data_IF_437158420741
#
_entry.id   IF_437158420741
#
_cell.length_a   1.000
_cell.length_b   1.000
_cell.length_c   1.000
_cell.angle_alpha   90.00
_cell.angle_beta   90.00
_cell.angle_gamma   90.00
#
_symmetry.space_group_name_H-M   'P 1'
#
loop_
_entity.id
_entity.type
_entity.pdbx_description
1 polymer ?
#
# COMPACT_ATOMS: atom_id res chain seq x y z
N UNK A 1 -3.89 -10.80 -3.24
CA UNK A 1 -4.93 -9.80 -3.84
C UNK A 1 -6.07 -10.57 -4.71
N UNK A 2 -7.29 -10.40 -4.36
CA UNK A 2 -8.31 -10.68 -5.28
C UNK A 2 -8.22 -10.80 -6.77
N UNK A 3 -8.75 -10.80 -7.90
CA UNK A 3 -8.58 -10.16 -9.20
C UNK A 3 -9.86 -8.99 -9.36
N UNK A 4 -10.85 -9.30 -8.37
CA UNK A 4 -12.31 -8.15 -8.07
C UNK A 4 -11.57 -6.94 -7.51
N UNK A 5 -10.44 -6.91 -6.46
CA UNK A 5 -10.22 -6.61 -5.88
C UNK A 5 -8.93 -5.16 -6.64
N UNK A 6 -8.66 -5.91 -6.81
CA UNK A 6 -7.42 -5.09 -8.46
C UNK A 6 -8.23 -4.33 -9.12
N UNK A 7 -9.07 -4.60 -9.83
CA UNK A 7 -10.43 -4.18 -10.54
C UNK A 7 -10.79 -2.45 -10.09
N UNK A 8 -11.48 -3.38 -8.74
CA UNK A 8 -11.79 -1.79 -7.61
C UNK A 8 -10.52 -0.81 -7.67
N UNK A 9 -9.48 -1.45 -7.26
CA UNK A 9 -8.58 -0.46 -7.20
C UNK A 9 -8.16 0.55 -8.15
N UNK A 10 -8.24 -0.11 -9.59
CA UNK A 10 -8.18 0.55 -10.46
C UNK A 10 -8.84 1.34 -10.94
N UNK A 11 -10.31 1.47 -10.31
CA UNK A 11 -10.98 2.48 -10.86
C UNK A 11 -11.33 3.37 -10.37
N UNK A 12 -10.46 2.94 -8.45
CA UNK A 12 -10.42 4.06 -7.60
C UNK A 12 -9.25 5.11 -7.92
N UNK A 13 -8.47 4.51 -8.90
CA UNK A 13 -7.06 5.19 -9.17
C UNK A 13 -7.20 5.85 -10.62
N UNK A 14 -8.06 5.68 -11.51
CA UNK A 14 -8.55 6.08 -12.39
C UNK A 14 -9.35 7.45 -11.98
N UNK A 15 -9.96 7.63 -11.27
CA UNK A 15 -10.63 8.35 -10.66
C UNK A 15 -9.40 10.16 -10.50
N UNK A 16 -8.01 9.85 -10.19
CA UNK A 16 -7.23 11.21 -9.89
C UNK A 16 -6.28 11.09 -11.31
N UNK A 17 -6.06 12.18 -11.45
CA UNK A 17 -4.80 12.58 -12.43
C UNK A 17 -3.43 12.01 -11.87
N UNK A 18 -2.81 11.37 -13.03
CA UNK A 18 -1.52 10.55 -12.27
C UNK A 18 -0.12 11.48 -11.92
N UNK A 19 -0.57 12.69 -12.17
CA UNK A 19 0.78 13.33 -11.60
C UNK A 19 0.11 13.52 -9.69
N UNK A 20 -0.80 13.44 -9.29
CA UNK A 20 -1.79 13.17 -7.95
C UNK A 20 -1.08 11.98 -7.53
N UNK A 21 -1.30 11.20 -8.24
CA UNK A 21 -0.66 9.50 -7.86
C UNK A 21 0.92 9.41 -7.87
N UNK A 22 1.34 10.09 -8.35
CA UNK A 22 2.90 9.92 -8.68
C UNK A 22 3.75 10.68 -7.85
N UNK A 23 4.69 10.21 -7.29
CA UNK A 23 5.21 8.63 -7.07
C UNK A 23 4.18 8.21 -6.20
N UNK A 24 3.68 6.61 -6.82
CA UNK A 24 2.81 5.49 -5.57
C UNK A 24 3.25 4.65 -5.26
N UNK A 25 3.97 4.50 -3.64
CA UNK A 25 4.46 3.66 -3.20
C UNK A 25 3.52 2.60 -3.20
N UNK A 26 3.65 1.07 -3.24
CA UNK A 26 3.00 0.06 -3.53
C UNK A 26 3.91 -0.61 -1.93
N UNK A 27 2.90 -0.63 -0.88
CA UNK A 27 3.53 -1.12 0.64
C UNK A 27 2.91 -2.68 0.70
N UNK A 28 4.17 -3.30 0.97
CA UNK A 28 4.25 -4.84 1.39
C UNK A 28 4.00 -5.61 -0.26
N UNK A 29 4.96 -4.83 -1.15
CA UNK A 29 4.77 -5.25 -2.46
C UNK A 29 5.17 -7.02 -3.08
N UNK A 30 5.56 -7.42 -2.07
CA UNK A 30 5.95 -8.67 -2.06
C UNK A 30 6.81 -8.79 -3.76
N UNK A 31 7.44 -10.30 -4.30
CA UNK A 31 7.63 -10.11 -5.34
C UNK A 31 7.28 -10.31 -6.98
N UNK A 32 8.17 -9.58 -7.87
CA UNK A 32 7.74 -9.81 -9.01
C UNK A 32 6.94 -11.11 -9.37
N UNK A 33 7.72 -12.10 -9.18
CA UNK A 33 6.78 -13.22 -9.56
C UNK A 33 5.38 -13.45 -8.96
N UNK A 34 5.15 -13.23 -7.49
CA UNK A 34 3.61 -13.23 -7.41
C UNK A 34 3.14 -12.16 -7.86
N UNK A 35 3.22 -10.75 -8.57
CA UNK A 35 2.38 -10.02 -9.17
C UNK A 35 2.23 -10.27 -10.88
N UNK A 36 3.22 -10.89 -11.38
CA UNK A 36 3.41 -10.87 -12.99
C UNK A 36 2.86 -12.88 -12.95
N UNK A 37 3.27 -13.69 -12.14
CA UNK A 37 2.75 -15.05 -12.57
C UNK A 37 2.34 -15.68 -11.89
N UNK A 38 2.32 -15.37 -10.17
CA UNK A 38 0.86 -16.33 -9.22
C UNK A 38 -0.12 -15.51 -9.68
N UNK A 39 -0.34 -14.35 -9.52
CA UNK A 39 -1.08 -13.64 -9.18
C UNK A 39 -1.65 -11.95 -10.88
N UNK A 40 -1.13 -12.39 -11.59
CA UNK A 40 -0.99 -11.90 -12.75
C UNK A 40 -1.64 -10.15 -13.23
N UNK A 41 -3.68 -11.05 -13.18
CA UNK A 41 -4.00 -9.61 -13.17
C UNK A 41 -3.67 -8.56 -11.95
N UNK A 42 -2.79 -8.42 -10.86
CA UNK A 42 -1.86 -7.38 -10.24
C UNK A 42 -1.57 -6.16 -11.30
N UNK A 43 -0.30 -6.96 -11.85
CA UNK A 43 0.66 -6.38 -13.03
C UNK A 43 -0.14 -6.02 -14.22
N UNK A 44 -1.05 -6.53 -14.68
CA UNK A 44 -2.01 -6.37 -15.75
C UNK A 44 -2.87 -5.30 -15.54
N UNK A 45 -3.96 -5.29 -14.43
CA UNK A 45 -4.88 -4.31 -14.07
C UNK A 45 -5.10 -3.08 -13.50
N UNK A 46 -3.48 -3.57 -12.78
CA UNK A 46 -3.20 -2.73 -11.75
C UNK A 46 -1.79 -1.79 -12.13
N UNK A 47 -0.92 -2.31 -12.06
CA UNK A 47 0.25 -1.51 -12.17
C UNK A 47 0.54 -0.96 -13.78
N UNK A 48 0.68 -1.89 -14.63
CA UNK A 48 1.23 -1.24 -16.07
C UNK A 48 0.18 -0.39 -16.53
N UNK A 49 -1.12 -0.75 -16.32
CA UNK A 49 -1.59 1.01 -16.44
C UNK A 49 -1.28 2.10 -16.20
N UNK A 50 -1.41 2.18 -14.63
CA UNK A 50 -1.05 3.35 -13.97
C UNK A 50 1.03 3.83 -14.52
N UNK A 51 1.59 3.27 -15.00
CA UNK A 51 3.23 3.06 -15.63
C UNK A 51 2.48 3.83 -17.17
N UNK A 52 1.64 3.26 -17.93
CA UNK A 52 1.50 3.54 -18.82
C UNK A 52 0.42 4.88 -19.05
N UNK A 53 0.27 5.60 -17.80
CA UNK A 53 -0.41 6.63 -17.75
C UNK A 53 0.29 7.56 -17.09
N UNK A 54 1.72 7.38 -17.22
CA UNK A 54 3.22 7.94 -16.44
C UNK A 54 2.73 8.01 -15.08
N UNK A 55 2.56 6.92 -14.12
CA UNK A 55 2.60 7.56 -12.44
C UNK A 55 3.95 6.15 -12.38
N UNK A 56 4.95 6.72 -11.37
CA UNK A 56 6.26 6.04 -11.26
C UNK A 56 5.23 5.48 -10.01
N UNK A 57 5.74 4.17 -9.98
CA UNK A 57 5.30 3.28 -9.37
C UNK A 57 6.61 2.61 -8.51
N UNK A 58 6.59 2.63 -7.21
CA UNK A 58 7.87 2.23 -6.58
C UNK A 58 6.97 1.09 -5.15
N UNK A 59 7.62 -0.38 -5.64
CA UNK A 59 7.14 -1.29 -4.68
C UNK A 59 8.24 -1.40 -3.67
N UNK A 60 7.54 -1.37 -2.36
CA UNK A 60 8.49 -1.28 -1.02
C UNK A 60 7.69 -2.62 -0.51
N UNK A 61 8.88 -3.21 -0.12
CA UNK A 61 8.63 -4.34 1.19
C UNK A 61 10.02 -4.42 2.24
N UNK A 62 9.67 -5.01 3.27
CA UNK A 62 10.65 -5.48 4.68
C UNK A 62 12.03 -6.18 3.80
N UNK A 63 11.35 -7.62 2.75
CA UNK A 63 12.24 -8.29 2.23
C UNK A 63 12.98 -7.30 0.81
N UNK A 64 14.50 -8.29 0.73
CA UNK A 64 14.81 -7.69 -0.40
C UNK A 64 14.40 -9.17 -1.56
N UNK A 65 13.75 -8.78 -1.89
CA UNK A 65 12.99 -9.89 -3.33
C UNK A 65 13.06 -9.40 -4.48
N UNK A 66 13.48 -10.22 -5.47
CA UNK A 66 13.32 -9.79 -7.33
C UNK A 66 11.84 -8.64 -7.04
N UNK A 67 11.95 -7.32 -8.07
CA UNK A 67 10.92 -6.55 -8.13
C UNK A 67 10.71 -5.36 -6.77
N UNK A 68 11.27 -5.88 -5.68
CA UNK A 68 11.63 -4.90 -4.63
C UNK A 68 12.68 -3.73 -4.82
N UNK A 69 11.89 -2.63 -4.90
CA UNK A 69 12.45 -0.94 -6.07
C UNK A 69 13.02 -0.51 -4.35
N UNK A 70 12.67 -0.47 -3.39
CA UNK A 70 12.98 -0.22 -1.86
C UNK A 70 12.77 -0.84 -0.42
N UNK A 71 13.85 -1.86 -0.03
CA UNK A 71 13.76 -2.37 1.27
C UNK A 71 13.36 -1.23 2.17
N UNK A 72 12.41 -1.52 2.42
CA UNK A 72 12.03 -0.93 3.95
C UNK A 72 10.70 -1.71 5.12
N UNK A 73 11.04 -1.56 6.55
CA UNK A 73 10.29 -1.82 7.40
C UNK A 73 9.64 -0.79 7.73
N UNK A 74 8.39 -0.71 7.25
CA UNK A 74 7.19 0.61 7.60
C UNK A 74 7.00 0.53 9.50
N UNK A 75 7.77 -0.20 10.28
CA UNK A 75 7.26 -0.35 11.55
C UNK A 75 8.47 0.66 12.05
N UNK A 76 9.63 0.45 11.63
CA UNK A 76 11.25 1.44 12.03
C UNK A 76 10.87 3.02 11.35
N UNK A 77 11.07 3.85 12.23
CA UNK A 77 11.13 4.86 11.95
C UNK A 77 11.97 5.87 10.91
N UNK A 78 13.31 5.12 11.15
CA UNK A 78 14.43 6.25 10.08
C UNK A 78 14.01 5.43 8.35
N UNK A 79 13.64 4.07 8.01
CA UNK A 79 12.84 3.48 6.92
C UNK A 79 11.82 4.92 6.81
N UNK A 80 10.76 5.07 7.45
CA UNK A 80 9.79 5.69 7.47
C UNK A 80 9.85 7.05 6.92
N UNK A 81 10.88 8.13 7.55
CA UNK A 81 11.53 8.78 7.15
C UNK A 81 11.86 9.04 5.73
N UNK A 82 12.80 7.83 5.36
CA UNK A 82 13.69 7.44 4.38
C UNK A 82 12.65 7.69 2.65
N UNK A 83 11.47 6.75 3.59
CA UNK A 83 10.28 6.43 1.83
C UNK A 83 9.81 8.17 1.90
N UNK A 84 9.54 8.69 3.25
CA UNK A 84 8.55 10.10 3.27
C UNK A 84 9.59 11.40 2.14
N UNK A 85 10.62 11.45 1.97
CA UNK A 85 11.62 11.90 1.73
C UNK A 85 11.35 11.75 -0.31
N UNK A 86 10.34 10.49 -0.69
CA UNK A 86 10.31 10.10 -1.66
C UNK A 86 9.22 11.83 -2.35
N UNK A 87 8.30 12.00 -0.95
CA UNK A 87 7.10 12.74 -1.31
C UNK A 87 6.18 12.10 -1.95
N UNK A 88 5.32 10.61 -1.54
CA UNK A 88 4.76 10.26 -1.98
C UNK A 88 3.34 10.46 -2.28
N UNK A 89 2.54 11.02 -3.77
CA UNK A 89 1.45 11.20 -3.53
C UNK A 89 0.19 10.18 -3.13
N UNK A 90 0.51 9.11 -3.10
CA UNK A 90 -0.12 7.96 -3.10
C UNK A 90 0.54 6.71 -2.29
N UNK A 91 -0.12 6.13 -1.98
CA UNK A 91 0.11 5.00 -0.95
C UNK A 91 -0.80 3.87 -1.58
N UNK A 92 -0.63 2.61 -2.05
CA UNK A 92 -1.19 1.20 -1.70
C UNK A 92 -1.34 0.71 -0.42
N UNK A 93 -1.54 0.21 0.28
CA UNK A 93 -1.61 -0.42 1.85
C UNK A 93 -2.80 -1.67 1.41
N UNK A 94 -2.00 -2.36 0.94
CA UNK A 94 -3.24 -3.56 0.31
C UNK A 94 -2.64 -5.26 1.01
N UNK A 95 -3.46 -5.67 1.43
CA UNK A 95 -3.57 -6.56 2.30
C UNK A 95 -2.18 -7.07 2.90
N UNK A 96 -1.83 -5.81 4.17
CA UNK A 96 -0.85 -5.60 4.72
C UNK A 96 -1.15 -5.58 6.53
N UNK A 97 -2.33 -5.22 6.66
CA UNK A 97 -2.66 -5.01 8.28
C UNK A 97 -2.97 -6.21 8.94
N UNK A 98 -2.96 -7.34 7.90
CA UNK A 98 -2.92 -8.77 9.07
C UNK A 98 -1.91 -9.22 9.05
N UNK A 99 -0.42 -8.45 8.42
CA UNK A 99 0.45 -9.15 8.31
C UNK A 99 1.68 -8.60 9.65
N UNK A 100 1.22 -7.63 10.16
CA UNK A 100 1.79 -6.66 11.18
C UNK A 100 1.00 -6.70 12.30
N UNK A 101 1.56 -6.42 13.69
CA UNK A 101 1.30 -7.02 15.01
C UNK A 101 0.34 -5.24 15.45
N UNK A 102 1.35 -4.35 15.24
CA UNK A 102 0.47 -2.79 15.27
C UNK A 102 -0.23 -1.96 14.16
N UNK A 103 -1.34 -2.64 13.86
CA UNK A 103 -2.08 -2.01 12.75
C UNK A 103 -2.11 -0.54 12.53
N UNK A 104 -2.72 -0.16 13.28
CA UNK A 104 -2.89 1.33 14.03
C UNK A 104 -2.04 2.15 14.15
N UNK A 105 0.08 1.76 14.33
CA UNK A 105 1.13 2.62 14.29
C UNK A 105 1.26 1.95 12.93
N UNK A 106 0.89 1.29 12.22
CA UNK A 106 1.19 1.58 10.67
C UNK A 106 0.51 2.48 10.07
N UNK A 107 -0.80 2.46 10.25
CA UNK A 107 -1.28 3.34 9.82
C UNK A 107 -1.24 5.06 9.80
N UNK A 108 -0.85 5.30 10.85
CA UNK A 108 -0.27 6.52 11.30
C UNK A 108 1.40 6.48 10.69
N UNK A 109 2.38 5.69 10.54
CA UNK A 109 3.01 5.70 9.83
C UNK A 109 2.60 6.17 8.22
N UNK A 110 1.92 5.05 7.56
CA UNK A 110 1.27 5.46 6.31
C UNK A 110 0.98 7.09 5.93
N UNK A 111 0.58 7.69 7.16
CA UNK A 111 -0.03 8.87 6.92
C UNK A 111 1.23 9.91 6.85
N UNK A 112 1.99 9.96 7.93
CA UNK A 112 3.52 10.58 8.01
C UNK A 112 4.04 10.56 6.58
N UNK A 113 4.56 9.17 6.02
CA UNK A 113 4.89 9.28 4.38
C UNK A 113 4.34 10.23 3.28
N UNK A 114 2.58 10.32 3.33
CA UNK A 114 2.38 11.00 2.38
C UNK A 114 2.39 12.50 2.49
N UNK A 115 3.02 12.97 1.16
CA UNK A 115 2.23 14.57 1.19
C UNK A 115 1.55 15.02 1.24
N UNK A 116 1.08 16.58 2.17
CA UNK A 116 0.11 16.88 2.05
C UNK A 116 -0.82 16.94 0.89
N UNK A 117 -2.51 16.56 1.38
CA UNK A 117 -3.22 16.22 0.62
C UNK A 117 -3.04 14.98 -0.87
N UNK A 118 -1.91 13.95 -0.08
CA UNK A 118 -1.53 13.03 -0.74
C UNK A 118 -2.89 11.51 -0.03
N UNK A 119 -3.02 10.40 -0.78
CA UNK A 119 -4.49 9.41 -0.90
C UNK A 119 -3.46 8.49 -0.26
N UNK A 120 -3.68 7.72 0.19
CA UNK A 120 -3.83 6.44 0.69
C UNK A 120 -5.23 5.26 0.04
N UNK A 121 -4.78 4.24 -0.08
CA UNK A 121 -5.90 3.06 -0.42
C UNK A 121 -5.42 2.10 0.10
N UNK A 122 -6.57 1.58 1.16
CA UNK A 122 -6.50 0.36 2.26
C UNK A 122 -7.30 -0.50 1.73
N UNK A 123 -6.84 -1.88 1.70
CA UNK A 123 -7.62 -3.11 1.37
C UNK A 123 -6.88 -4.34 2.44
N UNK A 124 -8.44 -4.60 3.35
CA UNK A 124 -7.99 -5.77 3.93
C UNK A 124 -8.75 -6.70 3.73
N UNK A 125 -8.59 -8.06 4.39
CA UNK A 125 -9.60 -9.31 4.09
C UNK A 125 -10.14 -9.21 5.22
N UNK A 126 -11.81 -8.88 4.58
CA UNK A 126 -12.90 -8.91 6.27
C UNK A 126 -13.00 -10.48 6.36
N UNK A 127 -13.09 -11.54 5.32
CA UNK A 127 -13.09 -13.16 5.49
C UNK A 127 -12.28 -13.90 4.58
N UNK A 128 -11.25 -14.37 5.28
CA UNK A 128 -10.46 -15.33 4.26
C UNK A 128 -9.79 -16.11 5.36
N UNK A 129 -8.88 -17.59 5.11
CA UNK A 129 -8.70 -18.23 5.80
C UNK A 129 -7.22 -18.24 6.46
N UNK A 130 -6.94 -18.10 7.72
CA UNK A 130 -5.48 -17.99 8.53
C UNK A 130 -4.43 -18.71 6.87
N UNK A 131 -3.63 -17.79 6.88
CA UNK A 131 -2.60 -18.05 5.91
C UNK A 131 -1.26 -16.97 7.06
N UNK A 132 -0.13 -18.30 6.75
CA UNK A 132 1.02 -17.21 7.21
C UNK A 132 1.90 -16.92 6.13
N UNK A 133 2.29 -15.36 5.87
CA UNK A 133 3.25 -15.20 4.90
C UNK A 133 3.89 -13.32 5.64
N UNK A 134 4.48 -13.49 6.73
CA UNK A 134 4.86 -14.55 7.35
C UNK A 134 4.34 -14.87 8.65
N UNK A 135 3.42 -13.72 9.12
CA UNK A 135 2.23 -14.07 10.09
C UNK A 135 1.25 -13.37 9.45
N UNK A 136 0.01 -14.55 10.59
CA UNK A 136 -1.43 -13.59 10.02
C UNK A 136 -1.30 -13.37 11.80
N UNK A 137 -2.12 -11.72 12.24
CA UNK A 137 -3.08 -11.62 13.25
C UNK A 137 -4.10 -12.23 13.44
N UNK A 138 -4.72 -12.29 12.38
CA UNK A 138 -6.48 -12.82 12.30
C UNK A 138 -6.99 -11.19 12.38
N UNK A 139 -5.82 -10.29 12.03
CA UNK A 139 -6.92 -9.19 12.03
C UNK A 139 -7.60 -8.75 11.08
N UNK A 140 -8.90 -8.84 11.02
CA UNK A 140 -10.18 -8.53 10.02
C UNK A 140 -11.10 -7.35 10.30
N UNK A 141 -10.61 -6.31 10.34
CA UNK A 141 -11.45 -4.92 10.25
C UNK A 141 -12.62 -4.82 9.79
N UNK A 142 -13.64 -4.68 10.04
CA UNK A 142 -14.39 -3.61 9.32
C UNK A 142 -14.21 -2.52 8.54
N UNK A 143 -14.62 -1.83 7.34
CA UNK A 143 -13.97 -0.43 6.13
C UNK A 143 -14.25 0.53 7.31
N UNK A 144 -15.15 0.44 8.17
CA UNK A 144 -15.24 1.77 9.44
C UNK A 144 -13.90 2.06 10.39
N UNK A 145 -13.64 0.59 10.81
CA UNK A 145 -12.60 0.16 11.79
C UNK A 145 -11.51 0.45 11.06
N UNK A 146 -10.75 0.08 9.59
CA UNK A 146 -9.87 1.04 9.01
C UNK A 146 -9.77 2.60 9.16
N UNK A 147 -11.14 2.86 8.54
CA UNK A 147 -11.28 4.68 8.18
C UNK A 147 -11.02 5.23 9.60
N UNK A 148 -11.44 4.61 10.63
CA UNK A 148 -11.10 5.02 12.65
C UNK A 148 -9.06 5.48 12.51
N UNK A 149 -8.61 4.20 11.89
CA UNK A 149 -7.74 4.02 11.79
C UNK A 149 -6.38 5.50 11.41
N UNK A 150 -7.05 5.68 9.81
CA UNK A 150 -6.63 6.65 9.19
C UNK A 150 -7.15 7.88 9.02
N UNK A 151 -7.82 7.99 10.07
CA UNK A 151 -8.94 9.69 10.84
C UNK A 151 -7.85 10.34 11.55
N UNK A 152 -7.34 9.81 11.71
CA UNK A 152 -6.80 10.33 13.35
C UNK A 152 -5.47 11.44 13.10
N UNK A 153 -4.90 11.94 12.26
CA UNK A 153 -3.91 12.87 11.88
C UNK A 153 -4.44 14.18 10.59
N UNK A 154 -5.57 14.78 11.00
CA UNK A 154 -5.20 16.14 9.99
C UNK A 154 -3.92 16.66 10.90
N UNK A 155 -2.78 16.41 10.86
CA UNK A 155 -1.52 17.21 10.90
C UNK A 155 -1.82 18.50 10.07
N UNK A 156 -2.20 19.66 10.87
CA UNK A 156 -1.42 21.02 10.24
C UNK A 156 -0.04 20.93 10.89
N UNK A 157 0.75 20.69 9.52
CA UNK A 157 2.31 20.96 9.67
C UNK A 157 2.63 22.35 9.28
N UNK A 158 3.05 23.14 9.96
CA UNK A 158 3.26 24.77 9.98
C UNK A 158 3.80 24.92 8.72
#
# INVERSE_FOLDING_TARGET
MFEAEARWLRGALDAFPSERLSPLLNLGSSSTDIREVVQPWIEEQLFRPLRTRGVEVVHVDRRELPGVDVQADLTNHDDVVRLGALQPGALLCCNLLEHVTEPDRLAYHCLDLLMRGGLVFVTVPFSYPYHRDPIDTRYRPSPFRVGESYRGVVRERP
#
